data_IF_391449679111
#
_entry.id   IF_391449679111
#
_cell.length_a   1.000
_cell.length_b   1.000
_cell.length_c   1.000
_cell.angle_alpha   90.00
_cell.angle_beta   90.00
_cell.angle_gamma   90.00
#
_symmetry.space_group_name_H-M   'P 1'
#
loop_
_entity.id
_entity.type
_entity.pdbx_description
1 polymer ?
#
# COMPACT_ATOMS: atom_id res chain seq x y z
N UNK A 1 26.62 -76.37 -45.11
CA UNK A 1 26.18 -75.87 -46.73
C UNK A 1 25.04 -74.98 -46.52
N UNK A 2 24.81 -74.21 -47.05
CA UNK A 2 24.14 -73.14 -47.95
C UNK A 2 23.97 -71.45 -47.40
N UNK A 3 24.63 -71.34 -48.79
CA UNK A 3 25.28 -69.99 -49.14
C UNK A 3 24.54 -68.70 -48.66
N UNK A 4 25.13 -67.36 -48.34
CA UNK A 4 23.97 -66.37 -47.76
C UNK A 4 24.04 -65.30 -49.46
N UNK A 5 22.69 -65.02 -49.38
CA UNK A 5 22.00 -63.68 -49.98
C UNK A 5 22.55 -62.33 -50.06
N UNK A 6 23.25 -61.69 -50.79
CA UNK A 6 23.58 -60.38 -51.10
C UNK A 6 22.42 -59.51 -51.27
N UNK A 7 21.96 -58.36 -50.23
CA UNK A 7 20.97 -57.63 -50.91
C UNK A 7 21.66 -56.47 -51.09
N UNK A 8 21.55 -56.23 -51.86
CA UNK A 8 21.93 -54.31 -52.86
C UNK A 8 21.53 -53.28 -52.66
N UNK A 9 22.29 -52.70 -51.61
CA UNK A 9 22.16 -51.23 -51.22
C UNK A 9 21.63 -50.41 -52.58
N UNK A 10 20.34 -49.80 -52.24
CA UNK A 10 20.22 -48.69 -53.68
C UNK A 10 20.52 -47.31 -52.79
N UNK A 11 21.83 -46.68 -52.78
CA UNK A 11 21.42 -45.04 -52.82
C UNK A 11 20.44 -44.24 -53.33
N UNK A 12 19.52 -43.51 -52.16
CA UNK A 12 18.27 -42.71 -52.44
C UNK A 12 19.04 -41.23 -52.15
N UNK A 13 18.79 -40.67 -53.71
CA UNK A 13 19.24 -38.93 -53.76
C UNK A 13 19.24 -38.44 -52.47
N UNK A 14 20.35 -37.69 -52.33
CA UNK A 14 20.29 -36.18 -51.37
C UNK A 14 19.62 -34.99 -51.76
N UNK A 15 18.48 -35.25 -52.63
CA UNK A 15 17.77 -33.97 -52.93
C UNK A 15 16.28 -33.81 -51.96
N UNK A 16 16.19 -34.78 -51.15
CA UNK A 16 14.66 -35.00 -50.64
C UNK A 16 15.09 -34.29 -49.30
N UNK A 17 16.78 -34.20 -48.46
CA UNK A 17 16.72 -33.01 -47.56
C UNK A 17 17.13 -32.03 -47.68
N UNK A 18 17.26 -31.51 -48.75
CA UNK A 18 17.38 -29.67 -48.67
C UNK A 18 16.14 -29.10 -49.14
N UNK A 19 14.83 -29.75 -49.84
CA UNK A 19 13.40 -29.41 -49.68
C UNK A 19 13.06 -28.94 -48.13
N UNK A 20 12.84 -30.23 -46.98
CA UNK A 20 12.46 -30.21 -46.23
C UNK A 20 13.64 -28.75 -45.13
N UNK A 21 14.29 -28.76 -44.86
CA UNK A 21 15.73 -27.66 -44.30
C UNK A 21 15.09 -26.53 -45.06
N UNK A 22 14.79 -25.94 -46.09
CA UNK A 22 14.16 -25.05 -47.06
C UNK A 22 12.69 -24.60 -46.13
N UNK A 23 11.87 -25.66 -45.63
CA UNK A 23 10.72 -25.23 -45.74
C UNK A 23 10.40 -25.26 -44.19
N UNK A 24 11.35 -25.95 -43.45
CA UNK A 24 11.56 -25.60 -42.03
C UNK A 24 11.75 -24.60 -41.48
N UNK A 25 12.92 -23.70 -42.23
CA UNK A 25 13.50 -22.32 -42.01
C UNK A 25 12.30 -21.12 -42.73
N UNK A 26 11.68 -21.69 -43.38
CA UNK A 26 10.33 -20.55 -43.27
C UNK A 26 9.10 -20.36 -42.41
N UNK A 27 9.37 -21.54 -41.65
CA UNK A 27 8.10 -21.68 -40.29
C UNK A 27 9.08 -21.38 -38.69
N UNK A 28 10.05 -20.46 -39.06
CA UNK A 28 11.01 -20.11 -37.95
C UNK A 28 9.82 -18.79 -37.22
N UNK A 29 9.26 -19.38 -36.37
CA UNK A 29 8.25 -17.79 -35.61
C UNK A 29 9.15 -16.57 -36.08
N UNK A 30 9.17 -16.05 -36.32
CA UNK A 30 9.69 -13.99 -36.63
C UNK A 30 9.42 -14.09 -35.27
N UNK A 31 10.77 -13.91 -34.02
CA UNK A 31 10.54 -13.25 -32.63
C UNK A 31 9.22 -11.64 -33.11
N UNK A 32 8.33 -12.32 -32.89
CA UNK A 32 7.00 -11.46 -32.90
C UNK A 32 7.28 -10.52 -31.67
N UNK A 33 7.30 -9.06 -32.30
CA UNK A 33 7.82 -7.85 -31.11
C UNK A 33 6.67 -8.06 -30.28
N UNK A 34 6.94 -8.66 -28.57
CA UNK A 34 6.37 -8.85 -27.90
C UNK A 34 5.05 -7.94 -27.45
N UNK A 35 3.90 -8.50 -27.66
CA UNK A 35 2.90 -7.71 -27.53
C UNK A 35 3.10 -7.07 -26.03
N UNK A 36 3.36 -5.63 -26.44
CA UNK A 36 3.33 -4.83 -25.34
C UNK A 36 2.14 -4.80 -23.86
N UNK A 37 2.35 -4.64 -22.95
CA UNK A 37 1.67 -4.92 -21.79
C UNK A 37 0.32 -4.32 -21.67
N UNK A 38 -0.72 -4.58 -21.80
CA UNK A 38 -1.90 -3.81 -21.40
C UNK A 38 -1.97 -2.38 -21.30
N UNK A 39 -1.74 -2.21 -20.00
CA UNK A 39 -1.07 -0.89 -19.41
C UNK A 39 -0.26 -0.25 -20.35
N UNK A 40 0.82 -0.45 -21.31
CA UNK A 40 1.42 0.02 -22.42
C UNK A 40 0.86 0.41 -23.43
N UNK A 41 -0.51 -0.20 -23.35
CA UNK A 41 -1.18 0.06 -24.97
C UNK A 41 -1.83 1.42 -24.88
N UNK A 42 -2.11 1.88 -25.75
CA UNK A 42 -3.02 3.49 -26.04
C UNK A 42 -4.41 2.72 -26.36
N UNK A 43 -5.34 2.61 -25.26
CA UNK A 43 -6.05 2.12 -25.61
C UNK A 43 -7.81 2.96 -25.72
N UNK A 44 -7.90 3.46 -27.03
CA UNK A 44 -9.15 4.68 -27.11
C UNK A 44 -10.13 4.63 -26.29
N UNK A 45 -10.63 2.89 -26.17
CA UNK A 45 -12.11 2.55 -25.66
C UNK A 45 -11.79 2.55 -24.17
N UNK A 46 -11.37 2.86 -23.12
CA UNK A 46 -11.19 3.20 -22.12
C UNK A 46 -12.76 4.09 -21.93
N UNK A 47 -13.47 3.80 -21.54
CA UNK A 47 -14.55 4.83 -21.21
C UNK A 47 -14.25 5.48 -19.56
N UNK A 48 -13.92 6.59 -19.80
CA UNK A 48 -13.79 7.48 -18.26
C UNK A 48 -14.87 8.55 -18.56
N UNK A 49 -16.12 8.12 -19.49
CA UNK A 49 -17.27 9.50 -19.71
C UNK A 49 -17.43 10.23 -18.38
N UNK A 50 -18.10 9.18 -17.81
CA UNK A 50 -18.79 9.45 -16.03
C UNK A 50 -17.94 9.83 -15.15
N UNK A 51 -16.26 10.20 -15.46
CA UNK A 51 -15.50 10.73 -14.71
C UNK A 51 -15.48 12.02 -14.56
N UNK A 52 -16.10 12.63 -14.50
CA UNK A 52 -15.80 14.26 -14.96
C UNK A 52 -15.03 15.05 -14.43
N UNK A 53 -13.79 14.73 -15.25
CA UNK A 53 -12.45 15.56 -14.88
C UNK A 53 -12.49 16.95 -15.62
N UNK A 54 -12.60 18.27 -14.77
CA UNK A 54 -12.54 19.49 -15.05
C UNK A 54 -10.97 20.09 -15.00
N UNK A 55 -11.55 21.37 -15.14
CA UNK A 55 -10.22 22.12 -15.25
C UNK A 55 -9.08 21.93 -16.40
N UNK A 56 -8.22 23.15 -16.15
CA UNK A 56 -7.15 22.99 -17.42
C UNK A 56 -5.77 22.38 -16.52
N UNK A 57 -4.90 21.36 -17.81
CA UNK A 57 -3.83 20.58 -17.18
C UNK A 57 -3.35 21.64 -16.09
N UNK A 58 -2.60 21.38 -15.50
CA UNK A 58 -1.30 22.29 -14.57
C UNK A 58 -0.63 22.82 -15.76
N UNK A 59 0.35 23.75 -15.14
CA UNK A 59 1.29 24.53 -15.80
C UNK A 59 2.71 24.30 -15.17
N UNK A 60 2.98 24.24 -16.06
CA UNK A 60 4.86 24.63 -15.10
C UNK A 60 5.13 26.00 -14.18
N UNK A 61 5.55 25.69 -12.99
CA UNK A 61 6.14 26.59 -12.09
C UNK A 61 7.16 27.11 -12.51
N UNK A 62 7.22 28.87 -12.43
CA UNK A 62 8.53 29.93 -12.67
C UNK A 62 9.85 29.26 -11.63
N UNK A 63 10.45 29.24 -12.03
CA UNK A 63 12.33 28.86 -11.62
C UNK A 63 11.77 29.25 -10.07
N UNK A 64 12.58 28.67 -8.89
CA UNK A 64 13.13 29.05 -8.23
C UNK A 64 11.72 27.97 -6.58
N UNK A 65 10.53 28.62 -6.97
CA UNK A 65 9.56 27.92 -5.84
C UNK A 65 8.82 27.04 -6.26
N UNK A 66 8.32 25.96 -5.17
CA UNK A 66 7.53 25.03 -5.51
C UNK A 66 6.10 25.39 -5.31
N UNK A 67 5.16 25.71 -5.80
CA UNK A 67 3.54 26.20 -5.80
C UNK A 67 2.71 24.65 -6.20
N UNK A 68 1.56 24.59 -5.29
CA UNK A 68 0.78 23.55 -4.99
C UNK A 68 0.65 23.09 -3.80
N UNK A 69 -0.41 22.07 -3.56
CA UNK A 69 -0.63 21.21 -2.84
C UNK A 69 -0.07 19.99 -2.79
N UNK A 70 1.01 19.34 -1.58
CA UNK A 70 1.12 18.11 -1.13
C UNK A 70 0.20 17.44 -0.36
N UNK A 71 -0.31 16.25 -0.70
CA UNK A 71 -1.05 15.01 -0.24
C UNK A 71 0.29 14.33 0.21
N UNK A 72 0.33 14.69 1.34
CA UNK A 72 1.87 13.78 2.62
C UNK A 72 1.73 12.56 2.62
N UNK A 73 0.06 12.08 2.22
CA UNK A 73 -0.41 10.15 2.80
C UNK A 73 -1.83 10.12 1.84
N UNK A 74 -0.98 9.14 1.29
CA UNK A 74 -2.36 8.41 0.29
C UNK A 74 -2.20 6.90 0.24
N UNK A 75 -3.01 6.31 -0.21
CA UNK A 75 -3.08 4.51 0.25
C UNK A 75 -3.61 4.49 -1.27
N UNK A 76 -2.47 4.43 -2.72
CA UNK A 76 -3.23 4.64 -3.76
C UNK A 76 -3.58 3.21 -4.31
N UNK A 77 -2.79 2.45 -4.25
CA UNK A 77 -2.77 0.73 -4.38
C UNK A 77 -3.44 -0.02 -3.55
N UNK A 78 -4.45 0.85 -2.37
CA UNK A 78 -4.79 -0.01 -0.86
C UNK A 78 -5.73 -1.38 -1.90
N UNK A 79 -5.90 -1.51 -3.05
CA UNK A 79 -6.67 -2.32 -3.47
C UNK A 79 -6.04 -3.51 -3.26
N UNK A 80 -5.08 -3.60 -3.50
CA UNK A 80 -3.69 -4.91 -3.47
C UNK A 80 -3.25 -5.16 -2.07
N UNK A 81 -3.78 -4.10 -1.50
CA UNK A 81 -3.22 -4.89 0.23
C UNK A 81 -4.09 -5.79 0.87
N UNK A 82 -4.07 -6.23 2.07
CA UNK A 82 -4.80 -6.92 3.16
C UNK A 82 -5.36 -8.24 2.19
N UNK A 83 -4.56 -8.61 1.04
CA UNK A 83 -5.28 -10.09 0.60
C UNK A 83 -5.92 -9.63 -0.59
N UNK A 84 -5.93 -8.38 -1.14
CA UNK A 84 -6.39 -7.86 -2.12
C UNK A 84 -8.20 -7.81 -2.11
N UNK A 85 -8.71 -8.17 -0.92
CA UNK A 85 -10.16 -8.21 -1.13
C UNK A 85 -10.46 -7.06 -0.03
N UNK A 86 -9.98 -6.71 0.78
CA UNK A 86 -11.12 -5.68 1.68
C UNK A 86 -11.02 -4.09 0.97
N UNK A 87 -10.26 -3.63 0.34
CA UNK A 87 -10.40 -2.55 -0.71
C UNK A 87 -11.03 -2.92 -2.03
N UNK A 88 -12.91 -2.73 -2.00
CA UNK A 88 -12.90 -3.09 -3.52
C UNK A 88 -12.47 -2.05 -4.56
N UNK A 89 -12.64 -2.55 -6.08
CA UNK A 89 -12.19 -1.71 -6.89
C UNK A 89 -10.86 -1.76 -7.03
N UNK A 90 -10.05 -1.39 -7.94
CA UNK A 90 -8.67 -0.88 -8.81
C UNK A 90 -9.06 0.45 -9.39
N UNK A 91 -7.07 0.81 -9.24
CA UNK A 91 -6.46 2.43 -9.27
C UNK A 91 -6.91 2.68 -10.46
N UNK A 92 -7.18 1.39 -11.54
CA UNK A 92 -7.19 2.03 -13.24
C UNK A 92 -7.72 0.45 -13.60
N UNK A 93 -7.96 0.57 -14.36
CA UNK A 93 -8.67 -0.37 -15.79
C UNK A 93 -8.21 -0.11 -17.42
N UNK A 94 -8.26 -1.26 -18.10
CA UNK A 94 -8.01 -1.02 -19.58
C UNK A 94 -9.88 -0.57 -20.15
N UNK A 95 -10.62 -1.09 -19.18
CA UNK A 95 -12.37 -1.43 -20.01
C UNK A 95 -12.73 0.17 -19.38
N UNK A 96 -12.01 0.99 -18.14
CA UNK A 96 -12.40 2.23 -17.39
C UNK A 96 -13.24 1.87 -15.95
N UNK A 97 -13.65 3.16 -15.48
CA UNK A 97 -13.98 3.04 -14.31
C UNK A 97 -14.93 2.19 -14.03
N UNK A 98 -15.76 2.30 -15.06
CA UNK A 98 -17.02 1.00 -14.18
C UNK A 98 -16.47 -0.61 -14.27
N UNK A 99 -15.27 -0.98 -14.94
CA UNK A 99 -14.25 -2.59 -15.06
C UNK A 99 -14.01 -1.76 -13.61
N UNK A 100 -13.20 -1.14 -13.32
CA UNK A 100 -12.70 -0.46 -12.54
C UNK A 100 -12.94 -0.67 -10.84
N UNK A 101 -14.34 -0.77 -10.45
CA UNK A 101 -15.43 -0.44 -9.45
C UNK A 101 -16.31 -1.48 -9.21
N UNK A 102 -16.28 -2.18 -9.93
CA UNK A 102 -18.03 -2.98 -10.09
C UNK A 102 -17.36 -4.08 -8.96
N UNK A 103 -15.92 -4.74 -8.38
CA UNK A 103 -15.68 -5.69 -8.17
C UNK A 103 -15.67 -5.55 -6.81
N UNK A 104 -16.51 -6.10 -5.74
CA UNK A 104 -16.44 -6.34 -4.15
C UNK A 104 -17.08 -7.58 -3.84
N UNK A 105 -15.46 -8.28 -4.10
CA UNK A 105 -15.91 -9.61 -3.35
C UNK A 105 -16.15 -9.75 -2.09
N UNK A 106 -15.99 -8.90 -0.76
CA UNK A 106 -15.99 -8.84 0.36
C UNK A 106 -17.24 -9.00 1.12
N UNK A 107 -17.98 -7.84 0.56
CA UNK A 107 -18.93 -7.17 0.53
C UNK A 107 -20.18 -8.08 0.37
N UNK A 108 -20.35 -8.43 -0.59
CA UNK A 108 -21.57 -9.64 -1.15
C UNK A 108 -23.02 -8.62 -1.84
N UNK A 109 -23.32 -8.78 -2.54
CA UNK A 109 -23.91 -7.90 -3.61
C UNK A 109 -24.99 -6.83 -3.49
N UNK A 110 -25.11 -6.40 -1.45
CA UNK A 110 -26.21 -5.21 -1.00
C UNK A 110 -24.85 -4.93 0.56
N UNK A 111 -23.48 -5.00 0.25
CA UNK A 111 -22.80 -4.63 1.16
C UNK A 111 -23.10 -5.22 3.00
N UNK A 112 -23.76 -6.25 2.60
CA UNK A 112 -24.23 -6.65 4.19
C UNK A 112 -22.93 -7.12 5.07
N UNK A 113 -22.31 -8.05 4.04
CA UNK A 113 -21.29 -8.72 4.44
C UNK A 113 -19.82 -8.14 4.62
N UNK A 114 -19.81 -7.41 4.10
CA UNK A 114 -18.69 -6.29 4.33
C UNK A 114 -18.63 -5.72 5.63
N UNK A 115 -17.39 -7.06 6.46
CA UNK A 115 -17.19 -6.71 7.82
C UNK A 115 -16.56 -5.42 8.63
N UNK A 116 -15.25 -5.34 7.56
CA UNK A 116 -14.37 -4.10 7.77
C UNK A 116 -15.14 -2.75 7.70
N UNK A 117 -16.20 -2.88 6.69
CA UNK A 117 -16.41 -1.82 6.43
C UNK A 117 -17.67 -1.24 7.63
N UNK A 118 -18.48 -2.29 8.36
CA UNK A 118 -19.25 -2.14 9.18
C UNK A 118 -18.26 -1.94 10.60
N UNK A 119 -17.43 -2.62 10.81
CA UNK A 119 -16.82 -2.00 12.06
C UNK A 119 -16.21 -1.14 12.02
N UNK A 120 -16.16 0.02 10.78
CA UNK A 120 -15.72 1.76 10.74
C UNK A 120 -17.01 2.12 10.86
N UNK A 121 -18.39 1.71 10.89
CA UNK A 121 -19.27 2.59 11.24
C UNK A 121 -19.99 2.13 12.37
N UNK A 122 -19.10 1.24 13.55
CA UNK A 122 -19.81 1.01 14.90
C UNK A 122 -19.87 1.99 15.67
N UNK A 123 -19.12 2.91 15.23
CA UNK A 123 -19.31 4.26 16.21
C UNK A 123 -20.68 4.60 16.28
N UNK A 124 -21.72 3.99 16.39
CA UNK A 124 -22.63 4.18 17.07
C UNK A 124 -24.18 4.76 16.47
N UNK A 125 -23.61 5.30 15.51
CA UNK A 125 -24.80 6.64 14.64
C UNK A 125 -25.72 5.90 13.52
N UNK A 126 -26.57 4.38 13.48
CA UNK A 126 -26.63 4.16 12.06
C UNK A 126 -27.02 2.62 11.84
N UNK A 127 -28.54 1.92 11.22
CA UNK A 127 -28.19 0.75 10.60
C UNK A 127 -26.94 0.58 9.81
N UNK A 128 -26.79 -0.45 9.38
CA UNK A 128 -25.11 -0.97 8.63
C UNK A 128 -25.03 -0.37 7.44
N UNK A 129 -24.44 0.11 7.03
CA UNK A 129 -24.10 0.52 5.67
C UNK A 129 -24.65 -0.05 4.10
N UNK A 130 -25.97 -0.25 4.13
CA UNK A 130 -26.07 -1.67 3.01
C UNK A 130 -26.45 -0.68 1.74
N UNK A 131 -25.45 -1.43 1.09
CA UNK A 131 -25.69 -0.51 -0.58
C UNK A 131 -25.04 -1.78 -1.68
N UNK A 132 -25.63 -1.68 -2.91
CA UNK A 132 -25.19 -2.26 -3.85
C UNK A 132 -24.29 -2.26 -4.39
N UNK A 133 -22.91 -3.05 -4.43
CA UNK A 133 -21.75 -2.94 -5.15
C UNK A 133 -21.37 -3.19 -6.33
N UNK A 134 -23.25 -4.14 -6.92
CA UNK A 134 -23.12 -4.40 -8.74
C UNK A 134 -23.30 -2.97 -9.52
N UNK A 135 -22.69 -3.11 -10.29
CA UNK A 135 -22.63 -1.77 -11.65
C UNK A 135 -22.69 -0.22 -11.01
N UNK A 136 -20.75 0.33 -11.02
CA UNK A 136 -20.76 1.34 -10.90
C UNK A 136 -21.84 2.36 -12.10
N UNK A 137 -22.14 3.63 -11.17
CA UNK A 137 -22.21 4.05 -10.14
C UNK A 137 -23.77 3.75 -9.59
N UNK A 138 -24.13 2.54 -9.44
CA UNK A 138 -25.57 2.12 -9.26
C UNK A 138 -26.17 2.20 -7.82
N UNK A 139 -24.99 2.90 -7.00
CA UNK A 139 -25.20 3.34 -5.21
C UNK A 139 -24.35 4.42 -5.39
N UNK A 140 -25.38 5.54 -4.57
CA UNK A 140 -26.00 6.69 -4.40
C UNK A 140 -24.46 7.40 -3.22
N UNK A 141 -23.58 8.32 -3.77
CA UNK A 141 -22.68 8.80 -3.06
C UNK A 141 -21.68 8.14 -2.47
N UNK A 142 -20.79 7.13 -3.69
CA UNK A 142 -20.26 6.36 -4.00
C UNK A 142 -18.67 6.66 -4.91
N UNK A 143 -17.65 6.43 -4.54
CA UNK A 143 -17.00 6.51 -3.11
C UNK A 143 -17.50 7.17 -2.06
N UNK A 144 -18.07 7.10 -0.95
CA UNK A 144 -17.81 8.37 0.11
C UNK A 144 -16.42 8.68 0.60
N UNK A 145 -16.41 9.46 0.92
CA UNK A 145 -15.36 9.97 1.76
C UNK A 145 -14.57 9.16 3.03
N UNK A 146 -16.15 8.16 3.54
CA UNK A 146 -15.78 7.80 4.51
C UNK A 146 -16.30 6.36 4.38
N UNK A 147 -16.23 5.74 3.39
CA UNK A 147 -15.85 4.41 2.55
C UNK A 147 -14.57 3.89 2.31
N UNK A 148 -14.12 3.66 3.72
CA UNK A 148 -12.60 3.13 3.76
C UNK A 148 -12.04 1.98 3.04
N UNK A 149 -13.37 1.03 2.67
CA UNK A 149 -13.36 -0.19 1.94
C UNK A 149 -13.71 -0.31 0.42
N UNK A 150 -13.72 1.01 -0.14
CA UNK A 150 -14.06 1.15 -1.08
C UNK A 150 -13.09 2.26 -2.11
N UNK A 151 -12.48 1.73 -3.70
CA UNK A 151 -11.31 2.55 -4.06
C UNK A 151 -11.47 3.60 -3.69
N UNK A 152 -11.17 5.00 -3.75
CA UNK A 152 -11.43 6.02 -3.67
C UNK A 152 -10.15 7.32 -4.10
N UNK A 153 -8.97 6.05 -4.92
CA UNK A 153 -8.07 6.52 -5.68
C UNK A 153 -8.21 6.14 -7.11
N UNK A 154 -8.89 6.19 -8.00
CA UNK A 154 -9.31 5.96 -9.09
C UNK A 154 -8.12 6.62 -10.07
N UNK A 155 -7.46 6.71 -11.07
CA UNK A 155 -6.28 7.39 -11.74
C UNK A 155 -7.13 9.00 -12.00
N UNK A 156 -8.27 9.03 -12.35
CA UNK A 156 -9.17 9.80 -12.95
C UNK A 156 -9.71 11.07 -12.15
N UNK A 157 -9.75 10.52 -10.85
CA UNK A 157 -10.00 11.53 -9.45
C UNK A 157 -8.75 11.81 -8.94
N UNK A 158 -7.05 10.99 -9.31
CA UNK A 158 -6.00 11.87 -9.21
C UNK A 158 -5.70 12.83 -9.87
N UNK A 159 -6.31 12.64 -10.73
CA UNK A 159 -5.76 13.51 -12.53
C UNK A 159 -6.80 14.86 -12.06
N UNK A 160 -7.99 14.63 -11.36
CA UNK A 160 -8.66 15.83 -10.90
C UNK A 160 -7.62 16.70 -10.22
N UNK A 161 -7.59 15.99 -9.42
CA UNK A 161 -6.58 16.61 -7.97
C UNK A 161 -5.12 17.55 -8.28
N UNK A 162 -4.64 16.92 -9.28
CA UNK A 162 -3.22 17.50 -10.06
C UNK A 162 -4.23 18.33 -11.16
N UNK A 163 -5.10 18.70 -11.82
CA UNK A 163 -5.61 19.90 -12.16
C UNK A 163 -5.76 20.70 -11.31
N UNK A 164 -6.36 20.40 -10.10
CA UNK A 164 -6.49 21.36 -8.83
C UNK A 164 -5.38 21.87 -7.65
N UNK A 165 -4.31 21.47 -8.81
CA UNK A 165 -3.14 21.93 -8.13
C UNK A 165 -2.31 21.48 -7.01
N UNK A 166 -2.76 19.93 -6.73
CA UNK A 166 -1.88 18.97 -6.20
C UNK A 166 -0.14 19.20 -7.14
N UNK A 167 0.40 19.31 -6.42
CA UNK A 167 2.10 18.98 -7.23
C UNK A 167 2.98 17.57 -6.81
N UNK A 168 2.46 17.12 -5.61
CA UNK A 168 3.17 16.08 -4.49
C UNK A 168 2.42 15.24 -3.87
N UNK A 169 2.73 13.76 -4.36
CA UNK A 169 1.64 12.90 -3.39
C UNK A 169 2.43 11.70 -2.87
N UNK A 170 2.61 11.67 -1.60
CA UNK A 170 3.05 10.27 -0.89
C UNK A 170 2.30 9.14 -1.31
N UNK A 171 2.79 8.37 -1.81
CA UNK A 171 1.92 6.76 -2.36
C UNK A 171 2.44 5.98 -1.30
N UNK A 172 1.91 5.64 -0.15
CA UNK A 172 2.28 4.63 1.13
C UNK A 172 1.77 3.57 0.45
N UNK A 173 2.95 2.40 0.53
CA UNK A 173 1.99 0.98 0.03
C UNK A 173 2.11 0.56 1.52
N UNK A 174 0.56 -0.06 1.72
CA UNK A 174 -0.29 -0.39 3.06
C UNK A 174 -0.35 -1.93 2.85
N UNK A 175 -0.03 -2.56 4.20
CA UNK A 175 -0.69 -3.92 4.75
C UNK A 175 -0.94 -4.43 6.17
N UNK A 176 -1.70 -5.20 6.48
CA UNK A 176 -1.85 -5.79 8.19
C UNK A 176 -2.31 -7.15 7.86
N UNK A 177 -1.46 -7.72 8.23
CA UNK A 177 -1.28 -9.65 7.99
C UNK A 177 -2.68 -9.98 8.80
N UNK A 178 -2.76 -8.89 9.64
CA UNK A 178 -4.24 -9.42 10.61
C UNK A 178 -5.58 -9.50 9.94
N UNK A 179 -5.75 -8.34 9.59
CA UNK A 179 -6.69 -7.75 9.12
C UNK A 179 -6.49 -8.74 7.58
N UNK A 180 -5.59 -9.12 7.00
CA UNK A 180 -5.56 -9.98 6.19
C UNK A 180 -6.02 -11.64 6.53
N UNK A 181 -5.92 -11.72 7.47
CA UNK A 181 -6.50 -13.49 8.09
C UNK A 181 -7.89 -13.22 9.03
N UNK A 182 -8.47 -12.61 8.53
CA UNK A 182 -9.92 -12.36 9.05
C UNK A 182 -10.51 -13.38 8.32
N UNK A 183 -11.21 -14.27 8.60
CA UNK A 183 -12.16 -15.65 8.47
C UNK A 183 -13.05 -14.97 7.24
N UNK A 184 -13.64 -13.92 7.21
CA UNK A 184 -14.56 -13.62 6.28
C UNK A 184 -13.90 -12.97 4.97
N UNK A 185 -12.22 -13.23 4.90
CA UNK A 185 -11.66 -12.89 3.70
C UNK A 185 -11.47 -13.68 2.58
N UNK A 186 -11.49 -13.61 1.53
CA UNK A 186 -10.96 -14.29 0.18
C UNK A 186 -10.03 -13.80 -0.01
N UNK A 187 -8.60 -14.11 0.29
CA UNK A 187 -7.41 -13.59 0.19
C UNK A 187 -7.14 -14.29 -1.36
N UNK A 188 -6.56 -13.34 -2.21
CA UNK A 188 -6.51 -13.75 -3.84
C UNK A 188 -5.02 -13.46 -3.59
N UNK A 189 -4.33 -13.14 -2.47
CA UNK A 189 -2.80 -12.50 -2.85
C UNK A 189 -2.37 -12.79 -1.83
N UNK A 190 -1.20 -12.67 -1.47
CA UNK A 190 -0.17 -12.90 -0.30
C UNK A 190 -0.42 -11.93 0.80
N UNK A 191 -0.16 -12.21 1.85
CA UNK A 191 -1.08 -11.52 3.43
C UNK A 191 0.51 -10.96 3.79
N UNK A 192 1.43 -11.46 3.36
CA UNK A 192 3.05 -10.81 3.79
C UNK A 192 2.77 -9.79 3.52
N UNK A 193 3.63 -8.47 4.53
CA UNK A 193 3.93 -7.19 4.08
C UNK A 193 4.96 -7.13 2.86
N UNK A 194 5.96 -7.47 2.83
CA UNK A 194 6.72 -6.93 2.10
C UNK A 194 6.58 -7.33 0.66
N UNK A 195 5.51 -8.58 0.41
CA UNK A 195 4.57 -9.39 -0.64
C UNK A 195 4.03 -7.92 -0.88
N UNK A 196 3.07 -7.90 -0.30
CA UNK A 196 2.11 -6.89 -0.65
C UNK A 196 2.85 -5.03 -1.45
N UNK A 197 4.49 -4.59 -0.34
CA UNK A 197 4.75 -3.59 -0.63
C UNK A 197 5.40 -3.87 -2.25
N UNK A 198 5.91 -5.08 -2.48
CA UNK A 198 6.54 -5.31 -4.07
C UNK A 198 5.17 -5.11 -5.28
N UNK A 199 4.10 -5.57 -4.65
CA UNK A 199 3.00 -5.84 -5.61
C UNK A 199 2.55 -4.15 -6.03
N UNK A 200 2.23 -3.19 -4.39
CA UNK A 200 1.53 -2.09 -5.40
C UNK A 200 2.61 -1.43 -5.78
N UNK A 201 3.84 -1.76 -5.43
CA UNK A 201 4.84 -0.73 -6.00
C UNK A 201 5.31 -1.30 -7.51
N UNK A 202 5.01 -2.17 -8.05
CA UNK A 202 4.93 -2.94 -9.24
C UNK A 202 3.32 -1.89 -9.92
N UNK A 203 2.39 -2.11 -9.30
CA UNK A 203 1.27 -1.13 -9.88
C UNK A 203 1.21 -0.15 -9.76
N UNK A 204 2.03 0.72 -9.37
CA UNK A 204 1.87 2.15 -9.23
C UNK A 204 2.88 2.41 -10.46
N UNK A 205 3.78 1.56 -10.65
CA UNK A 205 4.57 2.27 -11.91
C UNK A 205 3.87 1.23 -12.96
N UNK A 206 3.40 0.33 -13.47
CA UNK A 206 2.10 0.22 -14.44
C UNK A 206 0.86 1.26 -14.51
N UNK A 207 0.32 1.82 -13.32
CA UNK A 207 -0.39 3.26 -13.52
C UNK A 207 0.58 4.20 -14.25
N UNK A 208 2.05 4.73 -13.75
CA UNK A 208 2.78 5.22 -14.21
C UNK A 208 3.22 5.33 -16.08
N UNK A 209 2.91 3.56 -16.38
CA UNK A 209 3.19 3.62 -18.06
C UNK A 209 1.98 3.59 -18.27
N UNK A 210 0.84 3.34 -17.62
CA UNK A 210 -0.31 3.23 -18.48
C UNK A 210 -0.92 4.69 -18.77
N UNK A 211 -0.77 5.78 -17.53
CA UNK A 211 -0.81 7.26 -18.50
C UNK A 211 0.18 7.88 -19.36
N UNK A 212 1.33 7.27 -19.41
CA UNK A 212 2.46 7.59 -20.46
C UNK A 212 2.02 6.69 -21.57
N UNK A 213 1.31 6.02 -21.94
CA UNK A 213 1.09 5.66 -23.02
C UNK A 213 -0.38 6.19 -23.72
N UNK A 214 -1.03 6.87 -22.64
CA UNK A 214 -2.35 7.71 -22.97
C UNK A 214 -2.04 9.43 -23.60
N UNK A 215 -0.54 9.88 -23.34
CA UNK A 215 -0.45 10.81 -23.52
C UNK A 215 0.95 10.91 -24.50
N UNK A 216 0.87 10.10 -25.29
CA UNK A 216 2.05 9.93 -26.11
C UNK A 216 3.03 8.88 -25.97
N UNK A 217 3.43 8.48 -24.63
CA UNK A 217 4.55 7.66 -24.71
C UNK A 217 5.30 7.71 -23.52
N UNK A 218 6.53 7.38 -22.97
CA UNK A 218 7.64 7.10 -21.56
C UNK A 218 7.60 8.45 -20.96
N UNK A 219 7.58 9.13 -20.54
CA UNK A 219 7.42 10.24 -19.90
C UNK A 219 6.37 11.14 -20.48
N UNK A 220 5.83 11.19 -21.16
CA UNK A 220 4.83 12.30 -21.44
C UNK A 220 3.43 12.53 -20.88
N UNK A 221 3.34 11.41 -19.80
CA UNK A 221 2.03 11.21 -18.79
C UNK A 221 2.68 12.66 -17.72
N UNK A 222 0.98 12.91 -17.17
CA UNK A 222 1.51 13.76 -16.04
C UNK A 222 1.74 13.52 -14.58
N UNK A 223 1.99 12.25 -14.17
CA UNK A 223 2.11 11.42 -13.11
C UNK A 223 3.54 10.57 -13.47
N UNK A 224 4.15 11.43 -12.71
CA UNK A 224 5.58 10.61 -12.00
C UNK A 224 6.61 10.60 -10.89
N UNK A 225 6.77 9.20 -11.28
CA UNK A 225 7.48 8.54 -9.61
C UNK A 225 8.69 9.34 -9.45
N UNK A 226 9.05 9.74 -8.30
CA UNK A 226 10.22 10.71 -7.97
C UNK A 226 10.87 9.72 -6.68
N UNK A 227 11.94 9.55 -7.39
CA UNK A 227 13.58 8.69 -6.64
C UNK A 227 14.27 9.69 -5.63
N UNK A 228 14.13 11.29 -6.06
CA UNK A 228 14.94 12.11 -5.91
C UNK A 228 14.30 13.64 -5.38
N UNK A 229 14.63 14.00 -4.32
CA UNK A 229 13.78 16.14 -4.39
C UNK A 229 14.29 16.47 -5.69
N UNK A 230 15.54 16.53 -6.27
CA UNK A 230 15.52 16.92 -7.89
C UNK A 230 15.06 16.20 -8.64
N UNK A 231 14.33 15.13 -9.13
CA UNK A 231 13.36 14.35 -9.95
C UNK A 231 12.38 15.37 -9.83
N UNK A 232 11.47 14.98 -7.83
CA UNK A 232 10.62 15.80 -8.03
C UNK A 232 10.13 17.33 -8.18
N UNK A 233 11.15 18.11 -8.46
CA UNK A 233 11.14 19.34 -8.29
C UNK A 233 11.33 19.90 -10.75
N UNK A 234 11.86 18.57 -10.50
CA UNK A 234 12.03 19.28 -11.86
C UNK A 234 10.85 18.45 -12.91
N UNK A 235 9.48 17.80 -12.22
CA UNK A 235 8.77 17.04 -12.88
C UNK A 235 7.15 18.56 -12.29
N UNK A 236 7.72 18.85 -10.92
CA UNK A 236 6.79 19.83 -10.73
C UNK A 236 6.87 21.64 -11.73
N UNK A 237 8.00 21.57 -12.08
CA UNK A 237 8.93 22.72 -13.10
C UNK A 237 8.01 22.41 -14.46
N UNK A 238 8.15 21.17 -14.65
CA UNK A 238 7.03 20.43 -16.41
C UNK A 238 5.52 20.61 -15.87
N UNK A 239 4.77 20.96 -14.75
CA UNK A 239 3.83 20.87 -14.60
C UNK A 239 2.92 19.45 -13.97
N UNK A 240 3.96 18.75 -13.65
CA UNK A 240 3.28 17.36 -13.47
C UNK A 240 3.34 16.83 -12.07
N UNK A 241 2.70 15.98 -11.48
CA UNK A 241 2.67 15.23 -10.44
C UNK A 241 3.63 14.57 -10.03
N UNK A 242 4.38 14.91 -9.14
CA UNK A 242 5.39 13.88 -8.74
C UNK A 242 5.29 13.08 -7.53
N UNK A 243 5.19 11.94 -8.04
CA UNK A 243 4.80 10.99 -6.86
C UNK A 243 5.88 10.33 -5.86
N UNK A 244 6.11 10.31 -4.87
CA UNK A 244 7.05 9.71 -4.13
C UNK A 244 6.67 8.38 -3.11
N UNK A 245 7.16 7.15 -3.39
CA UNK A 245 6.44 5.82 -2.87
C UNK A 245 7.11 5.89 -1.35
N UNK A 246 5.57 5.84 -0.61
CA UNK A 246 6.17 5.39 1.02
C UNK A 246 6.28 3.93 1.36
N UNK A 247 6.07 3.53 2.33
CA UNK A 247 5.96 2.42 3.25
C UNK A 247 5.70 2.34 4.51
N UNK A 248 4.27 2.44 4.60
CA UNK A 248 3.69 1.52 5.85
C UNK A 248 2.87 0.42 6.05
N UNK A 249 3.84 -0.35 6.33
CA UNK A 249 3.00 -1.76 6.71
C UNK A 249 3.49 -1.77 8.84
N UNK A 250 2.61 -2.86 8.94
CA UNK A 250 2.71 -3.47 10.77
C UNK A 250 4.22 -4.35 10.79
N UNK A 251 5.02 -5.00 9.92
CA UNK A 251 6.07 -5.79 10.30
C UNK A 251 6.97 -5.75 9.17
N UNK A 252 7.30 -4.22 8.73
CA UNK A 252 8.45 -4.30 8.07
C UNK A 252 9.43 -5.16 7.77
N UNK A 253 10.32 -5.39 6.88
CA UNK A 253 11.06 -6.69 6.89
C UNK A 253 10.96 -8.07 7.76
N UNK A 254 9.46 -8.44 8.12
CA UNK A 254 9.33 -9.06 8.70
C UNK A 254 10.03 -8.94 10.19
N UNK A 255 9.84 -7.85 10.55
CA UNK A 255 10.01 -7.39 12.19
C UNK A 255 8.91 -7.47 12.63
N UNK A 256 8.53 -8.92 12.68
CA UNK A 256 7.41 -9.01 13.46
C UNK A 256 7.88 -9.18 15.33
N UNK A 257 6.63 -9.17 16.62
CA UNK A 257 7.04 -10.22 17.64
C UNK A 257 6.43 -10.97 17.77
N UNK A 258 6.80 -11.65 18.89
CA UNK A 258 5.96 -12.71 19.53
C UNK A 258 6.16 -12.26 21.12
N UNK A 259 5.15 -11.93 22.09
CA UNK A 259 5.50 -12.33 23.27
C UNK A 259 6.84 -10.99 23.73
N UNK A 260 7.58 -10.23 22.85
CA UNK A 260 8.42 -8.94 23.07
C UNK A 260 10.02 -10.02 22.13
N UNK A 261 9.53 -10.89 21.85
CA UNK A 261 10.80 -12.28 21.13
C UNK A 261 10.15 -11.19 19.54
N UNK A 262 11.59 -10.33 19.35
CA UNK A 262 11.48 -10.20 17.79
C UNK A 262 11.84 -11.43 16.65
N UNK A 263 11.01 -11.35 15.21
CA UNK A 263 11.05 -12.12 14.40
C UNK A 263 12.62 -11.63 13.48
N UNK A 264 13.09 -10.61 13.41
CA UNK A 264 13.92 -10.68 12.58
C UNK A 264 15.22 -10.13 13.32
N UNK A 265 16.30 -9.96 12.15
CA UNK A 265 17.63 -9.42 12.36
C UNK A 265 18.40 -8.14 11.90
N UNK A 266 19.17 -7.95 12.32
CA UNK A 266 19.97 -6.85 11.52
C UNK A 266 20.48 -6.84 10.35
N UNK A 267 20.92 -8.34 10.26
CA UNK A 267 21.11 -8.07 8.57
C UNK A 267 19.68 -8.44 7.55
N UNK A 268 18.62 -9.18 8.52
CA UNK A 268 17.38 -8.88 7.51
C UNK A 268 16.92 -7.40 7.23
N UNK A 269 17.23 -6.40 8.56
CA UNK A 269 16.64 -4.93 8.26
C UNK A 269 17.69 -4.69 7.13
N UNK A 270 18.77 -4.88 7.13
CA UNK A 270 19.87 -4.37 6.24
C UNK A 270 19.12 -4.54 4.81
N UNK A 271 18.68 -5.83 4.84
CA UNK A 271 18.52 -6.49 3.39
C UNK A 271 16.87 -5.76 2.98
N UNK A 272 16.60 -5.45 3.83
CA UNK A 272 15.36 -5.25 3.65
C UNK A 272 15.32 -3.43 2.87
N UNK A 273 16.18 -2.64 3.93
CA UNK A 273 16.25 -1.21 3.30
C UNK A 273 16.60 -1.35 2.24
N UNK A 274 17.76 -2.21 1.78
CA UNK A 274 18.53 -2.24 0.50
C UNK A 274 17.07 -2.71 -0.63
N UNK A 275 16.17 -3.33 -0.49
CA UNK A 275 15.15 -3.52 -1.28
C UNK A 275 13.92 -2.43 -1.35
N UNK A 276 13.97 -2.53 -0.19
CA UNK A 276 12.89 -1.04 -0.44
C UNK A 276 13.76 0.16 -1.27
N UNK A 277 15.18 0.53 -1.24
CA UNK A 277 15.41 1.85 -1.96
C UNK A 277 16.10 1.42 -3.43
N UNK A 278 15.79 0.21 -3.79
CA UNK A 278 15.65 -0.21 -5.18
C UNK A 278 14.61 -0.02 -5.22
N UNK A 279 13.19 -1.07 -4.89
CA UNK A 279 11.81 -0.77 -5.33
C UNK A 279 11.71 0.60 -5.65
N UNK A 280 12.36 1.58 -4.68
CA UNK A 280 11.76 3.12 -5.20
C UNK A 280 11.56 4.10 -4.06
N UNK A 281 11.24 3.63 -3.02
CA UNK A 281 11.07 3.96 -1.61
C UNK A 281 11.65 4.90 -0.94
N UNK A 282 11.02 5.93 -0.51
CA UNK A 282 11.66 7.18 -0.07
C UNK A 282 11.03 7.56 0.82
N UNK A 283 10.47 7.13 1.48
CA UNK A 283 9.85 7.51 2.62
C UNK A 283 9.22 6.22 3.63
N UNK A 284 9.38 6.05 4.60
CA UNK A 284 8.69 4.65 5.91
C UNK A 284 8.34 4.84 7.53
N UNK A 285 7.59 4.15 7.28
CA UNK A 285 7.31 3.60 8.56
C UNK A 285 8.04 2.81 9.53
N UNK A 286 8.55 2.79 10.70
CA UNK A 286 8.82 1.62 11.42
C UNK A 286 7.90 0.54 12.34
N UNK A 287 7.12 1.16 11.59
CA UNK A 287 5.48 0.48 13.06
C UNK A 287 4.40 1.54 12.94
N UNK A 288 3.30 0.30 12.70
CA UNK A 288 2.15 1.49 12.21
C UNK A 288 0.76 0.94 12.95
N UNK A 289 -0.13 -0.14 13.08
CA UNK A 289 -1.16 -0.13 14.05
C UNK A 289 -1.15 -1.38 15.43
N UNK A 290 0.75 -2.42 14.96
CA UNK A 290 0.83 -2.99 16.14
C UNK A 290 2.29 -2.62 16.55
N UNK A 291 2.02 -2.94 18.09
CA UNK A 291 3.64 -3.26 18.34
C UNK A 291 4.62 -4.03 17.63
N UNK A 292 5.96 -3.96 17.16
CA UNK A 292 6.43 -4.68 16.10
C UNK A 292 7.68 -5.12 17.04
N UNK A 293 8.80 -5.15 16.22
CA UNK A 293 10.49 -5.74 17.09
C UNK A 293 11.24 -4.50 16.83
N UNK A 294 10.69 -3.29 16.00
CA UNK A 294 11.14 -2.17 15.64
C UNK A 294 10.68 -0.99 16.91
N UNK A 295 9.37 -0.49 17.46
CA UNK A 295 8.75 0.45 17.76
C UNK A 295 7.87 -0.28 18.48
N UNK A 296 7.32 0.52 19.70
CA UNK A 296 5.51 0.69 20.12
C UNK A 296 4.95 1.62 19.62
N UNK A 297 3.49 1.42 19.54
CA UNK A 297 3.08 1.97 18.11
C UNK A 297 1.76 3.19 19.45
N UNK A 298 1.64 4.10 18.73
CA UNK A 298 0.37 5.25 19.23
C UNK A 298 -0.72 3.76 19.49
N UNK A 299 -1.64 4.31 20.66
CA UNK A 299 -2.63 3.82 20.81
C UNK A 299 -3.96 4.29 20.02
N UNK A 300 -4.93 3.81 19.57
CA UNK A 300 -6.37 4.27 18.99
C UNK A 300 -7.49 4.18 20.34
N UNK A 301 -7.93 4.83 20.27
CA UNK A 301 -9.09 5.03 21.08
C UNK A 301 -10.53 4.51 20.67
N UNK A 302 -11.38 4.57 21.40
CA UNK A 302 -12.82 4.02 21.50
C UNK A 302 -12.77 2.99 20.77
N UNK A 303 -14.16 2.63 19.95
CA UNK A 303 -14.28 1.32 19.58
C UNK A 303 -13.05 1.21 18.65
N UNK A 304 -12.55 2.03 17.73
CA UNK A 304 -11.50 1.33 17.07
C UNK A 304 -10.53 0.72 17.68
N UNK A 305 -10.00 1.80 19.27
CA UNK A 305 -8.86 1.46 19.63
C UNK A 305 -8.92 0.11 20.40
N UNK A 306 -10.11 -0.45 20.91
CA UNK A 306 -10.65 -1.73 20.77
C UNK A 306 -10.55 -3.26 20.11
N UNK A 307 -10.65 -2.51 18.61
CA UNK A 307 -10.48 -3.82 17.55
C UNK A 307 -8.49 -3.79 17.45
N UNK A 308 -8.50 -2.64 17.34
CA UNK A 308 -6.64 -2.58 16.89
C UNK A 308 -5.78 -3.27 18.29
N UNK A 309 -6.31 -2.93 19.96
CA UNK A 309 -5.68 -3.67 20.67
C UNK A 309 -5.80 -5.37 20.60
N UNK A 310 -7.24 -5.91 20.27
CA UNK A 310 -7.67 -6.90 19.98
C UNK A 310 -6.81 -7.96 19.16
N UNK A 311 -6.22 -6.91 17.83
CA UNK A 311 -5.26 -7.03 16.27
C UNK A 311 -3.97 -6.92 17.21
N UNK A 312 -3.72 -6.23 18.05
CA UNK A 312 -2.38 -5.94 18.30
C UNK A 312 -1.76 -7.77 19.12
N UNK A 313 -2.88 -7.83 19.86
CA UNK A 313 -3.03 -9.66 20.66
C UNK A 313 -2.52 -10.54 19.53
N UNK A 314 -3.61 -10.21 18.57
CA UNK A 314 -3.41 -11.53 17.43
C UNK A 314 -2.25 -11.53 17.01
N UNK A 315 -1.30 -10.25 16.83
CA UNK A 315 0.09 -10.10 16.13
C UNK A 315 0.87 -10.12 16.98
N UNK A 316 0.60 -9.78 18.27
CA UNK A 316 2.27 -10.16 19.01
C UNK A 316 2.04 -10.96 20.31
N UNK A 317 0.86 -11.84 20.32
CA UNK A 317 0.65 -12.38 21.37
C UNK A 317 0.08 -11.41 22.77
N UNK A 318 0.34 -10.50 22.83
CA UNK A 318 -0.38 -9.34 23.89
C UNK A 318 -0.86 -8.38 23.30
N UNK A 319 -1.39 -7.79 24.31
CA UNK A 319 -2.57 -6.73 24.19
C UNK A 319 -1.53 -5.47 24.29
N UNK A 320 -2.12 -4.39 24.26
CA UNK A 320 -0.77 -3.13 24.23
C UNK A 320 -0.48 -2.99 25.87
N UNK A 321 0.65 -3.09 26.04
CA UNK A 321 1.22 -2.61 27.29
C UNK A 321 1.25 -1.38 27.71
N UNK A 322 0.09 -0.73 28.73
CA UNK A 322 -0.18 0.70 29.13
C UNK A 322 0.37 0.86 30.26
N UNK A 323 0.87 2.10 30.14
CA UNK A 323 0.93 2.71 31.87
C UNK A 323 0.27 4.00 31.67
N UNK A 324 -0.05 4.48 33.30
CA UNK A 324 0.13 5.57 33.46
C UNK A 324 0.81 6.71 32.82
N UNK A 325 0.58 8.45 32.59
CA UNK A 325 1.49 9.02 32.25
C UNK A 325 1.18 10.52 32.29
N UNK A 326 1.41 11.22 33.50
CA UNK A 326 1.35 12.35 33.79
C UNK A 326 1.72 13.43 33.42
N UNK A 327 2.27 13.53 31.63
CA UNK A 327 3.12 14.10 31.41
C UNK A 327 1.94 14.79 29.56
N UNK A 328 2.23 15.92 29.72
CA UNK A 328 1.18 16.21 28.47
C UNK A 328 1.58 15.99 27.27
N UNK A 329 2.77 15.06 26.91
CA UNK A 329 2.57 14.36 25.64
C UNK A 329 2.09 12.85 26.33
N UNK A 330 0.92 12.50 25.69
CA UNK A 330 0.82 11.02 26.05
C UNK A 330 -0.04 10.23 24.77
N UNK A 331 -0.18 9.11 24.45
CA UNK A 331 -0.85 8.76 23.43
C UNK A 331 -2.58 8.55 23.51
N UNK A 332 -3.16 8.14 23.16
CA UNK A 332 -4.67 7.98 23.39
C UNK A 332 -5.08 7.24 24.19
N UNK A 333 -6.13 7.61 24.98
CA UNK A 333 -6.47 6.61 25.83
C UNK A 333 -7.25 5.21 25.40
N UNK A 334 -6.75 4.73 26.32
CA UNK A 334 -7.25 2.81 26.11
C UNK A 334 -8.14 3.12 26.79
N UNK A 335 -9.26 2.16 26.07
CA UNK A 335 -10.26 1.12 27.15
C UNK A 335 -10.10 0.03 27.28
N UNK A 336 -10.74 -0.33 28.18
CA UNK A 336 -10.35 -1.95 28.92
C UNK A 336 -11.82 -2.78 29.39
N UNK A 337 -11.72 -3.96 29.66
CA UNK A 337 -13.01 -4.49 30.15
C UNK A 337 -13.58 -5.46 28.81
N UNK A 338 -15.01 -5.38 28.98
CA UNK A 338 -15.81 -6.08 28.34
C UNK A 338 -16.07 -5.66 26.95
N UNK A 339 -15.91 -5.76 26.06
CA UNK A 339 -15.91 -5.86 24.60
C UNK A 339 -17.29 -6.16 23.92
N UNK A 340 -18.05 -4.53 23.56
CA UNK A 340 -19.21 -4.56 23.23
C UNK A 340 -19.40 -5.90 22.59
N UNK A 341 -20.50 -6.94 22.70
CA UNK A 341 -21.07 -7.67 22.57
C UNK A 341 -20.94 -7.70 20.47
N UNK A 342 -21.30 -6.62 19.86
CA UNK A 342 -21.52 -6.68 18.42
C UNK A 342 -20.18 -6.37 17.94
N UNK A 343 -19.44 -6.20 18.44
CA UNK A 343 -17.64 -6.42 18.46
C UNK A 343 -17.13 -7.71 18.68
N UNK A 344 -17.33 -7.99 19.45
CA UNK A 344 -16.85 -9.50 20.33
C UNK A 344 -17.23 -10.44 19.70
N UNK A 345 -18.16 -10.33 19.05
CA UNK A 345 -18.80 -11.59 17.87
C UNK A 345 -18.07 -11.76 16.36
N UNK A 346 -17.20 -11.53 16.35
CA UNK A 346 -16.19 -10.74 15.18
C UNK A 346 -14.52 -10.91 15.97
N UNK A 347 -14.55 -10.70 17.52
CA UNK A 347 -13.17 -11.43 17.40
C UNK A 347 -12.52 -12.32 18.05
N UNK A 348 -11.62 -12.93 18.16
CA UNK A 348 -11.32 -14.32 19.00
C UNK A 348 -10.99 -14.07 20.47
N UNK A 349 -11.45 -12.78 21.14
CA UNK A 349 -11.06 -12.35 22.37
C UNK A 349 -12.72 -11.38 22.86
N UNK A 350 -12.95 -11.66 23.74
CA UNK A 350 -14.32 -11.40 24.40
C UNK A 350 -14.05 -10.25 25.66
N UNK A 351 -12.68 -10.22 25.63
CA UNK A 351 -12.71 -9.27 27.57
C UNK A 351 -10.99 -8.75 27.18
N UNK A 352 -10.76 -7.52 27.01
CA UNK A 352 -9.74 -6.57 27.17
C UNK A 352 -9.10 -6.26 28.54
N UNK A 353 -7.60 -5.78 28.83
CA UNK A 353 -6.86 -6.28 30.38
C UNK A 353 -8.06 -4.75 30.70
N UNK A 354 -7.88 -4.44 31.95
CA UNK A 354 -8.17 -3.71 32.64
C UNK A 354 -6.97 -2.72 33.10
N UNK A 355 -7.09 -1.19 32.37
CA UNK A 355 -5.55 -0.09 32.45
C UNK A 355 -5.89 0.27 33.56
N UNK A 356 -4.53 1.39 33.98
CA UNK A 356 -4.44 2.42 34.63
C UNK A 356 -5.59 3.17 34.48
N UNK A 357 -6.02 4.43 34.98
CA UNK A 357 -6.53 5.60 34.79
C UNK A 357 -5.55 6.18 34.09
N UNK A 358 -6.05 7.02 32.95
CA UNK A 358 -5.20 7.84 31.92
C UNK A 358 -4.89 9.37 32.69
N UNK A 359 -4.08 10.06 31.75
CA UNK A 359 -3.83 9.30 30.37
C UNK A 359 -2.28 8.60 30.33
N UNK A 360 -2.36 7.91 28.91
CA UNK A 360 -2.16 6.65 29.27
C UNK A 360 -0.60 6.79 27.93
N UNK A 361 0.58 5.96 28.36
CA UNK A 361 1.36 6.05 27.47
C UNK A 361 1.64 4.17 26.91
N UNK A 362 2.15 3.63 26.10
CA UNK A 362 2.87 2.89 25.90
C UNK A 362 3.87 2.68 26.60
N UNK A 363 3.94 1.54 27.28
CA UNK A 363 5.42 1.00 27.72
C UNK A 363 6.18 0.83 26.99
N UNK A 364 6.19 0.53 25.72
CA UNK A 364 6.95 0.14 24.46
C UNK A 364 8.00 1.61 23.93
N UNK A 365 8.58 1.78 24.00
CA UNK A 365 9.55 2.88 22.61
C UNK A 365 10.00 2.31 21.69
N UNK A 366 10.90 2.74 21.01
CA UNK A 366 11.71 2.58 20.35
C UNK A 366 12.90 1.37 20.69
N UNK A 367 12.82 0.66 19.67
CA UNK A 367 13.84 -0.71 20.59
C UNK A 367 15.34 -0.15 19.64
N UNK A 368 15.97 -1.43 20.31
CA UNK A 368 17.57 -1.30 19.85
C UNK A 368 17.60 -1.70 18.15
N UNK A 369 16.23 -2.38 18.02
CA UNK A 369 16.52 -3.15 16.27
C UNK A 369 15.72 -2.10 16.07
N UNK A 370 14.96 -1.04 16.61
CA UNK A 370 14.27 0.09 15.87
C UNK A 370 15.47 1.29 15.81
N UNK A 371 16.49 1.72 16.73
CA UNK A 371 17.25 2.58 16.72
C UNK A 371 18.24 2.20 15.43
N UNK A 372 18.35 0.83 15.00
CA UNK A 372 19.71 0.12 13.91
C UNK A 372 18.69 0.66 12.68
N UNK A 373 17.21 0.12 12.67
CA UNK A 373 16.63 0.13 11.31
C UNK A 373 16.64 1.85 10.68
N UNK A 374 16.21 2.89 12.08
CA UNK A 374 16.19 4.15 11.74
C UNK A 374 17.84 4.62 11.27
N UNK A 375 18.86 4.07 11.96
CA UNK A 375 19.94 4.70 11.45
C UNK A 375 20.14 3.79 10.33
N UNK A 376 19.89 2.81 9.76
CA UNK A 376 19.89 2.25 8.57
C UNK A 376 19.03 3.36 7.15
N UNK A 377 18.03 3.80 7.75
CA UNK A 377 17.59 4.79 6.90
C UNK A 377 17.42 6.04 6.54
N UNK A 378 18.80 6.72 7.71
CA UNK A 378 19.38 7.86 7.44
C UNK A 378 20.58 7.59 6.41
N UNK A 379 21.60 6.42 6.49
CA UNK A 379 22.65 6.14 5.51
C UNK A 379 21.65 6.11 4.30
N UNK A 380 20.48 5.47 4.21
CA UNK A 380 20.07 5.28 2.60
C UNK A 380 19.00 6.46 2.25
N UNK A 381 19.20 7.44 2.81
CA UNK A 381 18.39 9.03 2.72
C UNK A 381 16.83 8.49 2.26
N UNK A 382 15.99 7.80 3.64
CA UNK A 382 14.95 7.57 3.37
C UNK A 382 14.36 8.73 4.72
N UNK A 383 13.31 9.12 4.08
CA UNK A 383 12.56 9.65 5.11
C UNK A 383 12.03 8.98 6.30
N UNK A 384 11.76 9.69 7.31
CA UNK A 384 11.25 9.04 8.64
C UNK A 384 9.96 9.81 8.68
N UNK A 385 9.25 8.68 9.02
CA UNK A 385 7.63 9.23 9.02
C UNK A 385 7.75 8.52 10.78
N UNK A 386 7.01 10.12 11.50
CA UNK A 386 7.01 9.63 12.79
C UNK A 386 5.66 8.94 13.37
N UNK A 387 4.52 9.01 12.59
CA UNK A 387 3.41 9.16 13.41
C UNK A 387 3.33 7.70 13.34
N UNK A 388 2.00 7.26 14.47
CA UNK A 388 1.72 5.68 14.52
C UNK A 388 2.54 5.53 15.73
N UNK A 389 4.05 5.84 15.91
CA UNK A 389 4.71 5.87 16.94
C UNK A 389 4.28 6.12 18.29
N UNK A 390 3.97 5.57 19.14
CA UNK A 390 3.85 5.76 20.86
C UNK A 390 5.03 6.85 21.27
N UNK A 391 4.29 8.09 21.67
CA UNK A 391 5.39 8.78 22.54
C UNK A 391 6.85 8.53 22.98
N UNK A 392 6.69 7.80 23.41
CA UNK A 392 8.23 6.93 23.40
C UNK A 392 9.30 6.48 22.36
N UNK A 393 8.27 6.37 21.26
CA UNK A 393 9.11 6.16 20.14
C UNK A 393 9.28 7.43 19.75
N UNK A 394 8.08 8.13 19.32
CA UNK A 394 8.84 9.07 18.82
C UNK A 394 9.94 10.31 19.23
N UNK A 395 9.59 10.12 20.34
CA UNK A 395 10.38 11.20 21.54
C UNK A 395 11.73 10.50 20.72
N UNK A 396 12.23 9.22 21.06
CA UNK A 396 13.25 8.68 21.17
C UNK A 396 13.81 8.80 19.46
N UNK A 397 13.08 8.85 18.61
CA UNK A 397 13.28 8.58 17.24
C UNK A 397 13.25 10.10 17.11
N UNK A 398 13.43 11.43 17.35
CA UNK A 398 13.50 12.60 17.31
C UNK A 398 14.16 13.05 17.59
N UNK A 399 14.86 12.67 19.09
CA UNK A 399 16.34 12.44 19.74
C UNK A 399 17.36 12.00 18.90
N UNK A 400 17.41 10.77 18.38
CA UNK A 400 18.53 10.58 17.07
C UNK A 400 18.68 11.22 16.29
N UNK A 401 17.30 11.90 15.40
CA UNK A 401 17.64 12.37 14.53
C UNK A 401 18.19 14.12 14.49
N UNK A 402 17.85 14.49 15.81
CA UNK A 402 18.46 16.17 16.10
C UNK A 402 19.63 15.61 16.41
N UNK A 403 20.33 14.79 16.79
CA UNK A 403 21.69 14.22 17.20
C UNK A 403 22.64 14.04 15.93
N UNK A 404 22.22 12.97 14.91
CA UNK A 404 22.89 13.01 13.82
C UNK A 404 22.61 14.31 12.72
N UNK A 405 21.89 15.24 13.14
CA UNK A 405 21.37 16.68 12.03
C UNK A 405 20.65 16.11 11.06
N UNK A 406 19.88 15.26 11.24
CA UNK A 406 19.21 14.51 9.87
C UNK A 406 17.71 15.34 9.75
N UNK A 407 17.70 15.80 8.59
CA UNK A 407 16.20 16.48 8.45
C UNK A 407 15.27 16.12 7.44
N UNK A 408 15.80 14.87 7.22
CA UNK A 408 14.39 13.55 5.96
C UNK A 408 13.25 13.06 7.50
N UNK A 409 12.62 13.81 8.14
CA UNK A 409 11.96 13.20 8.83
C UNK A 409 10.03 13.94 8.31
N UNK A 410 9.05 13.12 8.49
CA UNK A 410 7.68 13.92 8.12
C UNK A 410 7.23 13.18 9.38
N UNK A 411 5.82 13.83 9.32
CA UNK A 411 4.76 13.79 10.34
C UNK A 411 3.15 14.33 8.94
N UNK A 412 3.18 12.95 8.23
CA UNK A 412 2.39 12.94 7.34
C UNK A 412 0.65 12.71 7.33
N UNK A 413 0.50 12.48 8.29
CA UNK A 413 -1.39 12.41 8.78
C UNK A 413 -1.40 12.90 10.32
N UNK A 414 -0.67 13.33 10.65
CA UNK A 414 -0.97 13.60 12.63
C UNK A 414 -1.45 14.64 12.69
N UNK A 415 -2.57 14.50 13.43
CA UNK A 415 -3.77 15.39 14.42
C UNK A 415 -3.08 16.25 15.23
N UNK A 416 -3.87 17.57 15.09
CA UNK A 416 -3.64 18.84 15.70
C UNK A 416 -3.61 18.20 17.60
N UNK A 417 -2.59 18.69 18.16
CA UNK A 417 -2.85 18.50 19.42
C UNK A 417 -3.91 18.58 20.35
N UNK A 418 -5.00 19.91 19.78
CA UNK A 418 -6.27 20.24 20.18
C UNK A 418 -7.26 18.75 20.38
N UNK A 419 -7.04 17.75 19.28
CA UNK A 419 -7.88 17.00 18.74
C UNK A 419 -7.37 15.54 20.28
N UNK A 420 -6.34 15.80 20.63
CA UNK A 420 -6.37 15.17 21.56
C UNK A 420 -6.09 15.45 23.08
N UNK A 421 -6.56 16.22 23.38
CA UNK A 421 -6.64 16.86 24.25
C UNK A 421 -8.43 16.78 25.33
#
# INVERSE_FOLDING_TARGET
>A
MTTPRRRTRRRGTPFALLVLALVLGLLAPGAGAGTKPWYEQSNPQAKDSEVNVTGAPSTATPQGEVRGLIDAHTHLMSDEGFGGDIVCGKTFSELGIQDALTDCHSHGSDGRTGLIENLTHLEGKGPLDTHSTTLYPSFADAPKWSSLTHQQMYYRWVERAWRGGQRIMVADTVNNSVLCSLPTQVNTSSCNDMDVVRRQVKETKELEAFIDARHGGPGKGWFRIAYSAQEAREYIRQGKLAVILGMEVSAPFGCGQTIGIAHCTKAQIDAGLDEAKELGIRSMYLCHKFDNALCGVRFDSGTQGIVVNAGNFLSTGQFWQVESCPTSLHDNTVEGGVIPPEVAKHLPVQVLPIYPKGPHCNKRGLTSLGEYALRGMMERDLMVEIDHQSVKSAKRTMEILEAEGYPGVISSHSWMDKQFT
#
